data_IF_914641331296
#
_entry.id   IF_914641331296
#
_cell.length_a   1.000
_cell.length_b   1.000
_cell.length_c   1.000
_cell.angle_alpha   90.00
_cell.angle_beta   90.00
_cell.angle_gamma   90.00
#
_symmetry.space_group_name_H-M   'P 1'
#
loop_
_entity.id
_entity.type
_entity.pdbx_description
1 polymer ?
#
# COMPACT_ATOMS: atom_id res chain seq x y z
N UNK A 1 30.30 -66.81 -14.04
CA UNK A 1 28.95 -66.57 -14.81
C UNK A 1 29.30 -64.68 -14.61
N UNK A 2 30.46 -64.25 -15.23
CA UNK A 2 30.45 -64.13 -16.88
C UNK A 2 29.10 -64.33 -17.45
N UNK A 3 28.96 -63.40 -18.64
CA UNK A 3 29.69 -63.07 -19.42
C UNK A 3 29.54 -61.43 -19.85
N UNK A 4 30.69 -60.97 -20.90
CA UNK A 4 31.13 -59.81 -21.36
C UNK A 4 30.36 -59.73 -22.68
N UNK A 5 29.86 -58.33 -23.03
CA UNK A 5 30.39 -57.83 -24.60
C UNK A 5 29.51 -56.37 -24.86
N UNK A 6 30.01 -55.33 -25.05
CA UNK A 6 30.98 -55.20 -26.19
C UNK A 6 31.26 -54.50 -27.19
N UNK A 7 32.11 -53.53 -27.53
CA UNK A 7 31.95 -52.63 -29.01
C UNK A 7 30.13 -51.32 -29.22
N UNK A 8 31.11 -50.19 -29.37
CA UNK A 8 31.66 -49.24 -29.61
C UNK A 8 31.15 -48.91 -31.04
N UNK A 9 31.03 -47.43 -32.03
CA UNK A 9 31.63 -46.53 -32.72
C UNK A 9 30.84 -45.54 -32.92
N UNK A 10 31.86 -44.45 -32.93
CA UNK A 10 31.38 -43.20 -34.09
C UNK A 10 29.96 -42.78 -34.26
N UNK A 11 29.80 -41.12 -34.09
CA UNK A 11 30.79 -39.69 -34.18
C UNK A 11 29.76 -39.00 -33.86
N UNK A 12 29.97 -37.41 -33.49
CA UNK A 12 31.16 -36.78 -33.69
C UNK A 12 30.80 -35.16 -32.90
N UNK A 13 32.09 -34.23 -32.70
CA UNK A 13 31.90 -33.17 -32.50
C UNK A 13 30.89 -31.88 -32.63
N UNK A 14 30.54 -31.05 -31.19
CA UNK A 14 30.90 -30.69 -30.57
C UNK A 14 30.91 -29.08 -30.40
N UNK A 15 31.04 -28.41 -28.80
CA UNK A 15 30.57 -27.26 -28.50
C UNK A 15 31.73 -25.95 -29.06
N UNK A 16 30.45 -24.68 -28.39
CA UNK A 16 31.34 -23.80 -28.77
C UNK A 16 32.42 -23.14 -27.91
N UNK A 17 33.31 -22.05 -28.51
CA UNK A 17 34.51 -21.18 -27.34
C UNK A 17 34.05 -20.30 -26.56
N UNK A 18 34.06 -20.22 -25.36
CA UNK A 18 33.94 -18.63 -24.55
C UNK A 18 35.46 -18.05 -24.06
N UNK A 19 35.59 -17.06 -25.04
CA UNK A 19 36.13 -15.88 -24.75
C UNK A 19 36.24 -15.48 -23.35
N UNK A 20 37.46 -15.61 -22.39
CA UNK A 20 37.86 -15.20 -21.04
C UNK A 20 38.96 -14.26 -21.30
N UNK A 21 38.45 -12.51 -20.76
CA UNK A 21 39.31 -11.77 -21.19
C UNK A 21 39.37 -10.63 -19.74
N UNK A 22 41.04 -11.20 -19.28
CA UNK A 22 41.36 -10.89 -18.13
C UNK A 22 42.13 -9.26 -18.00
N UNK A 23 41.27 -8.30 -17.36
CA UNK A 23 42.20 -6.87 -17.31
C UNK A 23 42.15 -6.02 -16.26
N UNK A 24 43.44 -6.05 -15.38
CA UNK A 24 43.76 -5.34 -13.83
C UNK A 24 44.94 -4.56 -14.28
N UNK A 25 44.56 -3.16 -13.91
CA UNK A 25 45.32 -2.22 -13.64
C UNK A 25 44.74 -1.18 -12.87
N UNK A 26 44.46 -0.30 -11.67
CA UNK A 26 45.73 0.17 -10.95
C UNK A 26 45.99 2.03 -10.99
N UNK A 27 45.39 2.55 -9.88
CA UNK A 27 45.43 3.70 -9.50
C UNK A 27 46.37 4.84 -9.79
N UNK A 28 45.93 6.27 -9.33
CA UNK A 28 46.76 7.54 -8.89
C UNK A 28 46.07 8.63 -9.17
N UNK A 29 45.84 9.16 -7.92
CA UNK A 29 46.41 10.98 -7.62
C UNK A 29 45.23 12.02 -7.91
N UNK A 30 44.78 12.59 -6.89
CA UNK A 30 44.00 13.07 -7.03
C UNK A 30 44.53 15.07 -7.10
N UNK A 31 44.36 16.26 -7.36
CA UNK A 31 44.10 17.18 -7.45
C UNK A 31 43.07 18.45 -7.54
N UNK A 32 42.69 19.29 -7.14
CA UNK A 32 42.49 20.56 -7.33
C UNK A 32 41.95 21.14 -8.24
N UNK A 33 40.61 21.73 -8.27
CA UNK A 33 40.82 22.96 -8.99
C UNK A 33 38.95 23.61 -9.59
N UNK A 34 38.67 24.58 -8.89
CA UNK A 34 37.03 25.51 -8.78
C UNK A 34 36.14 25.17 -9.98
N UNK A 35 34.73 25.99 -9.34
CA UNK A 35 33.92 25.86 -10.11
C UNK A 35 33.60 27.07 -10.77
N UNK A 36 32.36 27.42 -11.19
CA UNK A 36 30.93 26.03 -11.90
C UNK A 36 30.49 26.56 -13.23
N UNK A 37 30.08 25.81 -14.04
CA UNK A 37 28.95 26.19 -14.99
C UNK A 37 27.72 26.01 -15.19
N UNK A 38 26.46 26.22 -15.36
CA UNK A 38 25.64 26.37 -16.03
C UNK A 38 25.13 25.66 -17.48
N UNK A 39 25.03 24.99 -18.26
CA UNK A 39 24.42 24.77 -19.37
C UNK A 39 24.24 23.13 -19.72
N UNK A 40 22.97 22.62 -19.74
CA UNK A 40 22.85 21.22 -20.17
C UNK A 40 21.15 20.71 -20.14
N UNK A 41 20.37 22.03 -20.51
CA UNK A 41 19.05 21.24 -21.07
C UNK A 41 18.39 22.22 -22.19
N UNK A 42 19.21 22.19 -23.79
CA UNK A 42 18.53 22.10 -24.76
C UNK A 42 18.99 21.22 -25.58
N UNK A 43 18.48 19.72 -25.78
CA UNK A 43 18.48 19.15 -26.95
C UNK A 43 17.85 18.19 -27.17
N UNK A 44 16.29 18.14 -27.36
CA UNK A 44 15.79 16.68 -27.70
C UNK A 44 14.23 17.29 -28.01
N UNK A 45 14.47 18.56 -29.53
CA UNK A 45 12.97 18.35 -30.14
C UNK A 45 13.64 18.08 -31.85
N UNK A 46 12.69 16.91 -32.23
CA UNK A 46 12.82 16.53 -33.62
C UNK A 46 11.30 16.68 -33.98
N UNK A 47 11.11 17.09 -34.92
CA UNK A 47 9.99 17.53 -35.32
C UNK A 47 9.67 16.99 -36.73
N UNK A 48 8.87 15.77 -37.03
CA UNK A 48 9.06 15.05 -38.19
C UNK A 48 8.15 15.87 -39.17
N UNK A 49 8.94 16.04 -40.84
CA UNK A 49 8.07 16.64 -41.80
C UNK A 49 8.26 15.32 -42.36
N UNK A 50 6.49 14.78 -43.10
CA UNK A 50 6.15 13.98 -44.00
C UNK A 50 4.86 14.63 -44.32
N UNK A 51 4.90 15.17 -45.90
CA UNK A 51 3.66 16.19 -46.47
C UNK A 51 3.87 16.25 -48.08
N UNK A 52 3.78 15.47 -48.47
CA UNK A 52 4.08 15.72 -50.38
C UNK A 52 2.72 16.18 -50.82
N UNK A 53 2.63 17.59 -51.35
CA UNK A 53 1.44 17.82 -51.76
C UNK A 53 2.05 18.62 -53.40
N UNK A 54 1.21 17.71 -54.46
CA UNK A 54 2.07 17.63 -55.84
C UNK A 54 1.65 18.63 -56.92
N UNK A 55 2.29 19.14 -57.50
CA UNK A 55 2.41 20.12 -58.48
C UNK A 55 2.15 19.90 -59.99
N UNK A 56 0.53 20.71 -60.01
CA UNK A 56 0.39 20.73 -61.59
C UNK A 56 1.75 21.16 -62.49
N UNK A 57 1.69 20.85 -63.63
CA UNK A 57 2.91 21.65 -64.64
C UNK A 57 2.22 23.07 -65.44
N UNK A 58 3.28 23.59 -66.16
CA UNK A 58 3.05 24.39 -67.01
C UNK A 58 2.63 24.49 -68.38
N UNK A 59 1.51 25.00 -68.86
CA UNK A 59 1.37 25.68 -70.48
C UNK A 59 0.56 26.79 -70.20
N UNK A 60 0.95 27.21 -71.50
CA UNK A 60 0.26 28.43 -72.57
C UNK A 60 -0.30 29.69 -71.79
N UNK A 61 0.13 30.80 -71.82
CA UNK A 61 0.49 31.68 -72.91
C UNK A 61 0.00 32.66 -73.79
N UNK A 62 -0.02 34.58 -73.08
CA UNK A 62 -0.42 35.05 -73.45
C UNK A 62 0.23 36.36 -73.99
N UNK A 63 1.53 36.51 -74.48
CA UNK A 63 2.13 37.65 -74.59
C UNK A 63 0.96 39.31 -75.00
N UNK A 64 1.60 39.81 -74.15
CA UNK A 64 0.88 41.60 -74.02
C UNK A 64 2.90 42.25 -73.89
N UNK A 65 2.44 43.50 -75.07
CA UNK A 65 4.10 44.17 -75.61
C UNK A 65 4.41 45.17 -74.09
N UNK A 66 5.95 45.56 -74.19
CA UNK A 66 5.79 46.18 -72.59
C UNK A 66 5.34 47.86 -72.92
N UNK A 67 5.14 48.08 -71.82
CA UNK A 67 5.27 49.45 -71.77
C UNK A 67 4.92 49.67 -70.23
N UNK A 68 6.33 50.46 -69.29
CA UNK A 68 5.83 51.14 -67.92
C UNK A 68 6.45 50.00 -66.87
N UNK A 69 7.54 50.56 -66.52
CA UNK A 69 8.69 50.23 -65.34
C UNK A 69 8.50 50.98 -64.18
N UNK A 70 7.43 50.14 -63.58
CA UNK A 70 6.57 50.82 -62.66
C UNK A 70 7.84 50.11 -61.54
N UNK A 71 8.93 50.86 -61.05
CA UNK A 71 10.14 50.86 -60.11
C UNK A 71 9.61 50.18 -58.75
N UNK A 72 10.14 49.15 -58.80
CA UNK A 72 10.13 48.65 -57.50
C UNK A 72 10.81 49.18 -56.48
N UNK A 73 10.45 50.43 -55.62
CA UNK A 73 10.32 51.12 -54.51
C UNK A 73 10.75 50.29 -53.47
N UNK A 74 12.30 50.12 -53.30
CA UNK A 74 12.62 49.77 -51.77
C UNK A 74 12.30 50.90 -50.83
N UNK A 75 11.44 50.60 -50.25
CA UNK A 75 10.94 51.23 -48.72
C UNK A 75 11.85 50.70 -48.02
N UNK A 76 13.32 51.78 -47.82
CA UNK A 76 14.04 51.89 -46.59
C UNK A 76 13.21 51.90 -45.21
N UNK A 77 13.45 51.55 -44.24
CA UNK A 77 12.70 51.59 -43.02
C UNK A 77 13.74 52.59 -42.40
N UNK A 78 13.32 53.47 -42.17
CA UNK A 78 13.76 54.86 -41.27
C UNK A 78 14.18 54.38 -39.82
N UNK A 79 15.27 54.33 -39.23
CA UNK A 79 16.11 54.26 -38.42
C UNK A 79 15.46 54.54 -37.06
N UNK A 80 14.82 55.71 -37.08
CA UNK A 80 13.64 56.12 -35.96
C UNK A 80 12.15 55.16 -35.72
N UNK A 81 11.61 54.51 -36.87
CA UNK A 81 10.36 53.72 -37.23
C UNK A 81 11.06 52.21 -36.49
N UNK A 82 12.33 51.73 -36.74
CA UNK A 82 12.92 50.53 -36.12
C UNK A 82 13.19 51.13 -34.49
N UNK A 83 13.29 52.55 -34.30
CA UNK A 83 13.29 52.42 -32.76
C UNK A 83 12.34 52.63 -31.89
N UNK A 84 11.47 53.30 -32.52
CA UNK A 84 9.71 53.16 -31.88
C UNK A 84 9.29 51.58 -31.61
N UNK A 85 9.59 50.76 -32.68
CA UNK A 85 9.09 49.45 -33.06
C UNK A 85 9.62 48.70 -31.69
N UNK A 86 11.11 48.70 -31.60
CA UNK A 86 11.18 48.02 -30.29
C UNK A 86 10.99 48.32 -29.05
N UNK A 87 11.10 49.77 -28.93
CA UNK A 87 10.76 50.23 -27.48
C UNK A 87 9.18 49.99 -27.37
N UNK A 88 7.83 50.52 -28.36
CA UNK A 88 6.53 49.99 -28.01
C UNK A 88 6.23 48.34 -27.82
N UNK A 89 7.76 47.19 -28.43
CA UNK A 89 7.81 46.10 -28.37
C UNK A 89 8.09 45.25 -26.99
N UNK A 90 8.59 45.55 -26.56
CA UNK A 90 9.37 46.26 -25.43
C UNK A 90 8.22 46.14 -24.05
N UNK A 91 7.94 47.32 -23.91
CA UNK A 91 6.52 47.77 -22.97
C UNK A 91 5.53 46.65 -23.00
N UNK A 92 5.09 45.99 -24.54
CA UNK A 92 4.34 45.02 -24.66
C UNK A 92 4.37 44.04 -23.98
N UNK A 93 5.51 43.50 -24.26
CA UNK A 93 6.25 41.90 -23.83
C UNK A 93 6.22 42.04 -22.34
N UNK A 94 6.83 43.07 -21.82
CA UNK A 94 6.58 43.15 -20.21
C UNK A 94 5.09 43.09 -19.12
N UNK A 95 4.26 43.90 -20.26
CA UNK A 95 3.24 43.92 -19.22
C UNK A 95 2.08 42.46 -19.99
N UNK A 96 2.57 42.29 -21.19
CA UNK A 96 1.82 40.34 -21.42
C UNK A 96 2.53 39.73 -20.64
N UNK A 97 3.73 39.63 -19.98
CA UNK A 97 4.51 38.43 -19.29
C UNK A 97 3.26 38.79 -18.20
N UNK A 98 3.72 39.51 -17.21
CA UNK A 98 2.63 39.41 -15.90
C UNK A 98 1.19 38.62 -16.42
N UNK A 99 0.32 39.32 -17.25
CA UNK A 99 -0.98 38.52 -17.78
C UNK A 99 -0.86 36.84 -18.21
N UNK A 100 0.46 36.60 -17.80
CA UNK A 100 0.62 35.03 -18.41
C UNK A 100 1.33 34.13 -16.92
N UNK A 101 1.69 34.90 -16.36
CA UNK A 101 2.48 34.33 -14.91
C UNK A 101 1.75 34.06 -13.95
N UNK A 102 0.09 34.96 -13.20
CA UNK A 102 -0.25 34.75 -12.67
C UNK A 102 -1.21 33.26 -12.85
N UNK A 103 -1.72 33.34 -14.13
CA UNK A 103 -2.73 32.19 -14.46
C UNK A 103 -1.55 30.97 -14.17
N UNK A 104 -0.78 30.67 -14.85
CA UNK A 104 0.30 29.68 -14.51
C UNK A 104 0.57 29.56 -12.92
N UNK A 105 0.99 29.77 -12.42
CA UNK A 105 0.82 29.81 -11.21
C UNK A 105 -0.19 30.00 -10.44
N UNK A 106 -1.35 30.10 -10.20
CA UNK A 106 -2.54 29.74 -10.35
C UNK A 106 -2.96 28.37 -10.69
N UNK A 107 -2.36 27.98 -11.44
CA UNK A 107 -2.84 26.04 -12.17
C UNK A 107 -1.83 25.35 -11.19
N UNK A 108 -0.49 25.81 -10.62
CA UNK A 108 0.09 25.39 -10.39
C UNK A 108 -0.16 24.76 -9.17
N UNK A 109 -0.62 26.04 -8.30
CA UNK A 109 -0.70 25.85 -7.21
C UNK A 109 -2.52 24.87 -6.99
N UNK A 110 -3.09 25.17 -7.56
CA UNK A 110 -4.28 24.10 -8.09
C UNK A 110 -4.04 22.92 -8.13
N UNK A 111 -2.96 22.33 -9.03
CA UNK A 111 -2.37 20.97 -9.68
C UNK A 111 -1.25 20.40 -8.26
N UNK A 112 -1.36 21.29 -7.69
CA UNK A 112 -0.28 20.99 -6.22
C UNK A 112 -1.50 20.75 -5.07
N UNK A 113 -2.17 21.38 -4.81
CA UNK A 113 -3.54 21.21 -3.71
C UNK A 113 -4.09 19.63 -4.03
N UNK A 114 -4.55 19.46 -5.60
CA UNK A 114 -4.96 18.16 -5.89
C UNK A 114 -4.27 17.38 -5.79
N UNK A 115 -2.90 17.01 -5.72
CA UNK A 115 -2.20 16.01 -5.67
C UNK A 115 -1.85 15.75 -4.22
N UNK A 116 -2.47 16.47 -3.02
CA UNK A 116 -1.87 16.40 -1.76
C UNK A 116 -3.11 15.98 -1.15
N UNK A 117 -4.26 16.73 -1.59
CA UNK A 117 -5.75 15.89 -1.17
C UNK A 117 -5.79 14.59 -2.03
N UNK A 118 -5.32 14.31 -2.95
CA UNK A 118 -5.65 12.49 -3.60
C UNK A 118 -4.88 11.70 -3.02
N UNK A 119 -3.79 11.92 -2.74
CA UNK A 119 -2.54 11.09 -1.66
C UNK A 119 -3.24 10.68 -0.30
N UNK A 120 -3.44 11.66 0.23
CA UNK A 120 -4.12 11.63 1.92
C UNK A 120 -5.44 11.06 1.80
N UNK A 121 -6.39 11.70 0.82
CA UNK A 121 -7.47 11.01 0.78
C UNK A 121 -7.73 9.17 0.47
N UNK A 122 -6.67 9.03 -0.28
CA UNK A 122 -6.28 7.57 -1.01
C UNK A 122 -6.05 7.01 -0.07
N UNK A 123 -4.83 7.56 1.27
CA UNK A 123 -4.12 6.99 2.21
C UNK A 123 -5.83 6.60 3.49
N UNK A 124 -6.26 7.56 3.71
CA UNK A 124 -7.77 7.64 4.76
C UNK A 124 -8.25 6.74 4.59
N UNK A 125 -8.88 6.16 2.71
CA UNK A 125 -10.11 5.77 2.42
C UNK A 125 -9.22 3.85 2.30
N UNK A 126 -8.02 3.82 2.27
CA UNK A 126 -7.50 2.80 2.20
C UNK A 126 -7.22 1.89 3.93
N UNK A 127 -7.10 3.06 4.82
CA UNK A 127 -6.61 2.88 6.32
C UNK A 127 -8.49 2.38 6.84
N UNK A 128 -9.49 3.42 6.43
CA UNK A 128 -10.62 2.73 6.75
C UNK A 128 -11.92 1.86 6.15
N UNK A 129 -10.86 1.81 4.76
CA UNK A 129 -11.55 0.14 4.37
C UNK A 129 -10.85 -1.19 4.51
N UNK A 130 -9.78 -1.31 5.48
CA UNK A 130 -8.98 -1.92 6.00
C UNK A 130 -9.54 -2.62 7.29
N UNK A 131 -9.64 -1.07 7.86
CA UNK A 131 -10.66 -1.26 9.79
C UNK A 131 -11.37 -1.60 9.97
N UNK A 132 -12.62 -2.14 8.81
CA UNK A 132 -14.09 -2.77 8.68
C UNK A 132 -13.66 -3.86 8.78
N UNK A 133 -12.57 -4.56 8.52
CA UNK A 133 -12.36 -6.18 8.80
C UNK A 133 -11.40 -6.16 10.07
N UNK A 134 -11.42 -5.16 10.90
CA UNK A 134 -10.66 -5.50 11.92
C UNK A 134 -11.81 -6.06 13.16
N UNK A 135 -10.93 -7.08 14.06
CA UNK A 135 -11.73 -8.16 15.04
C UNK A 135 -12.36 -7.49 15.86
N UNK A 136 -13.74 -7.34 16.15
CA UNK A 136 -14.41 -6.64 17.09
C UNK A 136 -13.86 -6.31 18.69
N UNK A 137 -13.61 -5.28 19.25
CA UNK A 137 -12.67 -4.60 20.01
C UNK A 137 -11.17 -4.78 20.05
N UNK A 138 -10.76 -5.29 18.89
CA UNK A 138 -9.12 -5.30 18.81
C UNK A 138 -8.45 -4.02 19.05
N UNK A 139 -8.97 -2.88 18.50
CA UNK A 139 -8.50 -1.52 17.62
C UNK A 139 -7.96 -1.12 18.84
N UNK A 140 -6.56 -0.48 19.23
CA UNK A 140 -5.85 0.27 20.08
C UNK A 140 -5.29 1.46 19.04
N UNK A 141 -5.07 2.23 20.16
CA UNK A 141 -3.93 3.33 19.61
C UNK A 141 -3.19 3.65 20.68
N UNK A 142 -1.78 3.60 20.21
CA UNK A 142 -0.40 4.09 20.80
C UNK A 142 -0.13 5.38 20.49
N UNK A 143 1.28 5.37 20.86
CA UNK A 143 2.26 6.85 20.94
C UNK A 143 1.29 8.31 20.35
N UNK A 144 0.35 8.43 21.65
CA UNK A 144 -0.28 9.83 21.61
C UNK A 144 -0.65 10.27 20.27
N UNK A 145 -1.67 8.95 20.05
CA UNK A 145 -2.65 9.16 18.34
C UNK A 145 -1.87 8.61 17.14
N UNK A 146 -0.06 8.92 17.28
CA UNK A 146 0.36 8.11 16.09
C UNK A 146 0.54 6.80 15.45
N UNK A 147 0.32 5.82 16.58
CA UNK A 147 0.17 4.29 16.00
C UNK A 147 -1.66 3.84 16.50
N UNK A 148 -1.60 3.36 15.38
CA UNK A 148 -3.17 2.84 15.31
C UNK A 148 -2.62 0.96 15.00
N UNK A 149 -3.20 0.28 15.85
CA UNK A 149 -3.68 -1.33 15.95
C UNK A 149 -4.45 -1.67 15.61
N UNK A 150 -4.87 -3.60 15.14
CA UNK A 150 -5.85 -3.49 14.93
C UNK A 150 -5.76 -5.30 14.33
N UNK A 151 -6.26 -6.30 14.43
CA UNK A 151 -6.10 -8.08 14.18
C UNK A 151 -7.12 -7.89 12.85
N UNK A 152 -6.80 -8.20 11.90
CA UNK A 152 -7.42 -8.48 10.79
C UNK A 152 -8.34 -9.71 10.26
N UNK A 153 -9.17 -9.75 10.55
CA UNK A 153 -10.46 -10.88 10.12
C UNK A 153 -10.31 -11.29 8.60
N UNK A 154 -9.51 -12.30 8.30
CA UNK A 154 -10.11 -13.18 7.38
C UNK A 154 -11.25 -13.49 6.49
N UNK A 155 -11.84 -14.30 7.80
CA UNK A 155 -13.23 -14.55 7.25
C UNK A 155 -13.88 -15.02 9.18
N UNK A 156 -15.46 -15.26 9.03
CA UNK A 156 -15.64 -15.61 10.54
C UNK A 156 -17.04 -16.09 10.00
N UNK A 157 -17.89 -16.61 11.33
CA UNK A 157 -18.99 -17.19 10.72
C UNK A 157 -19.91 -17.51 12.04
N UNK A 158 -20.63 -18.12 11.72
CA UNK A 158 -21.79 -19.02 12.81
C UNK A 158 -21.13 -20.25 13.31
N UNK A 159 -21.17 -20.80 14.83
CA UNK A 159 -20.82 -22.30 15.28
C UNK A 159 -22.03 -22.58 15.44
N UNK A 160 -22.50 -24.00 15.55
CA UNK A 160 -23.58 -25.22 15.92
C UNK A 160 -22.86 -24.81 17.55
N UNK A 161 -24.24 -24.61 18.12
CA UNK A 161 -24.58 -24.60 19.35
C UNK A 161 -25.62 -25.35 20.07
N UNK A 162 -26.27 -25.98 19.37
CA UNK A 162 -27.32 -26.98 19.42
C UNK A 162 -27.39 -28.33 18.26
N UNK A 163 -28.43 -28.99 18.66
CA UNK A 163 -28.84 -29.66 20.02
C UNK A 163 -27.28 -29.97 20.83
N UNK A 164 -27.44 -29.86 22.18
CA UNK A 164 -26.61 -30.60 23.08
C UNK A 164 -25.91 -32.00 23.08
N UNK A 165 -26.47 -32.76 22.43
CA UNK A 165 -26.16 -33.96 21.96
C UNK A 165 -25.41 -34.12 20.93
N UNK A 166 -25.12 -33.31 20.43
CA UNK A 166 -24.35 -33.02 18.80
C UNK A 166 -22.46 -32.92 18.37
N UNK A 167 -21.90 -33.87 18.14
CA UNK A 167 -20.75 -33.61 18.85
C UNK A 167 -20.16 -32.94 17.49
N UNK A 168 -20.51 -31.76 16.96
CA UNK A 168 -20.37 -30.89 16.10
C UNK A 168 -20.53 -29.94 17.33
N UNK A 169 -21.18 -29.72 18.19
CA UNK A 169 -21.69 -28.45 18.85
C UNK A 169 -20.19 -27.86 19.69
N UNK A 170 -19.80 -26.78 19.81
CA UNK A 170 -18.99 -25.91 20.74
C UNK A 170 -19.87 -25.85 21.56
N UNK A 171 -19.67 -26.73 22.62
CA UNK A 171 -19.46 -27.11 24.34
C UNK A 171 -19.89 -25.25 25.24
N UNK A 172 -18.20 -24.99 24.94
CA UNK A 172 -17.67 -24.02 25.91
C UNK A 172 -17.36 -24.32 27.48
N UNK A 173 -17.41 -25.96 27.70
CA UNK A 173 -17.31 -26.28 28.65
C UNK A 173 -15.96 -27.28 28.48
N UNK A 174 -14.98 -26.93 29.56
CA UNK A 174 -13.75 -27.71 29.66
C UNK A 174 -13.57 -29.17 30.00
N UNK A 175 -14.34 -29.79 30.32
CA UNK A 175 -14.81 -30.93 30.38
C UNK A 175 -15.37 -31.65 29.31
N UNK A 176 -15.68 -30.85 28.52
CA UNK A 176 -16.29 -31.86 26.81
C UNK A 176 -15.15 -31.94 25.67
N UNK A 177 -13.59 -30.78 26.49
CA UNK A 177 -12.60 -31.12 25.63
C UNK A 177 -12.69 -30.63 24.32
N UNK A 178 -13.85 -29.89 23.36
CA UNK A 178 -13.73 -29.71 22.38
C UNK A 178 -12.76 -29.58 21.57
N UNK A 179 -12.49 -30.23 19.93
CA UNK A 179 -11.09 -29.96 19.27
C UNK A 179 -11.99 -29.37 17.43
N UNK A 180 -13.34 -29.44 17.77
CA UNK A 180 -14.05 -28.94 16.24
C UNK A 180 -14.99 -28.64 16.66
N UNK A 181 -15.95 -27.99 15.26
CA UNK A 181 -17.04 -27.46 15.85
C UNK A 181 -17.72 -27.45 13.95
N UNK A 182 -19.23 -27.59 13.83
CA UNK A 182 -19.44 -27.26 12.48
C UNK A 182 -19.79 -25.92 12.31
N UNK A 183 -19.31 -25.07 11.41
CA UNK A 183 -19.65 -23.73 11.22
C UNK A 183 -21.32 -23.73 10.25
N UNK A 184 -21.99 -23.28 10.79
CA UNK A 184 -23.78 -22.76 10.04
C UNK A 184 -23.29 -22.13 8.99
N UNK A 185 -24.19 -22.81 7.66
CA UNK A 185 -23.69 -22.23 6.25
C UNK A 185 -22.75 -21.62 5.34
N UNK A 186 -22.27 -20.77 5.40
CA UNK A 186 -21.02 -20.81 4.33
C UNK A 186 -20.08 -20.37 5.06
N UNK A 187 -18.49 -20.67 4.83
CA UNK A 187 -17.02 -20.13 5.30
C UNK A 187 -16.99 -20.02 3.86
N UNK A 188 -16.68 -18.17 3.43
CA UNK A 188 -16.13 -17.92 3.00
C UNK A 188 -14.87 -17.34 2.82
N UNK A 189 -13.91 -17.66 2.01
CA UNK A 189 -12.39 -17.44 2.18
C UNK A 189 -11.36 -18.19 2.46
N UNK A 190 -12.28 -19.36 2.80
CA UNK A 190 -11.73 -21.01 3.75
C UNK A 190 -10.76 -21.20 3.45
N UNK A 191 -9.88 -20.92 2.52
CA UNK A 191 -8.95 -21.36 1.34
C UNK A 191 -7.63 -20.10 1.74
N UNK A 192 -7.67 -19.28 2.56
CA UNK A 192 -7.07 -18.13 3.41
C UNK A 192 -6.63 -18.51 4.18
N UNK A 193 -7.47 -19.84 5.21
CA UNK A 193 -6.66 -19.59 6.45
C UNK A 193 -6.34 -20.68 6.47
N UNK A 194 -4.55 -20.71 7.24
CA UNK A 194 -3.87 -21.16 7.49
C UNK A 194 -3.77 -21.91 8.96
N UNK A 195 -4.02 -23.29 8.33
CA UNK A 195 -3.60 -24.88 9.57
C UNK A 195 -1.94 -24.48 10.25
N UNK A 196 -2.09 -24.20 11.62
CA UNK A 196 -0.84 -24.71 12.39
C UNK A 196 -0.90 -26.49 12.77
N UNK A 197 0.63 -26.59 13.33
CA UNK A 197 0.88 -27.67 13.68
C UNK A 197 0.99 -27.85 15.20
N UNK A 198 1.36 -26.67 15.90
CA UNK A 198 0.72 -25.88 17.36
C UNK A 198 0.11 -25.25 17.86
N UNK A 199 0.11 -25.50 18.87
CA UNK A 199 -1.10 -24.39 20.19
C UNK A 199 -0.27 -22.76 19.86
N UNK A 200 0.87 -22.91 19.66
CA UNK A 200 1.33 -21.26 19.93
C UNK A 200 1.46 -20.61 18.07
N UNK A 201 1.43 -21.08 17.13
CA UNK A 201 1.51 -21.06 15.63
C UNK A 201 0.82 -20.21 15.03
N UNK A 202 -0.40 -20.03 15.66
CA UNK A 202 -1.24 -18.52 15.62
C UNK A 202 -0.14 -17.60 16.50
N UNK A 203 0.17 -17.30 17.58
CA UNK A 203 1.10 -15.82 17.94
C UNK A 203 1.94 -15.56 17.28
N UNK A 204 2.60 -16.85 16.38
CA UNK A 204 3.64 -16.48 15.88
C UNK A 204 3.65 -16.55 14.19
N UNK A 205 2.60 -16.42 13.80
CA UNK A 205 2.19 -15.72 12.36
C UNK A 205 2.22 -16.87 11.56
N UNK A 206 2.46 -18.66 12.19
CA UNK A 206 2.28 -19.80 11.38
C UNK A 206 1.51 -20.33 10.96
N UNK A 207 0.08 -19.53 11.41
CA UNK A 207 -1.18 -20.29 11.47
C UNK A 207 -2.49 -19.22 11.44
N UNK A 208 -3.55 -19.27 11.13
CA UNK A 208 -4.82 -18.30 11.84
C UNK A 208 -5.25 -18.42 13.18
N UNK A 209 -5.59 -17.55 13.98
CA UNK A 209 -6.26 -17.82 15.03
C UNK A 209 -7.46 -17.47 14.80
N UNK A 210 -8.08 -18.75 15.22
CA UNK A 210 -9.89 -18.52 15.33
C UNK A 210 -10.31 -17.82 16.91
N UNK A 211 -10.85 -17.04 17.01
CA UNK A 211 -11.45 -15.97 18.33
C UNK A 211 -12.68 -16.20 18.36
N UNK A 212 -13.37 -16.48 19.60
CA UNK A 212 -14.54 -16.19 20.20
C UNK A 212 -14.78 -15.65 20.58
N UNK A 213 -16.01 -14.49 21.02
CA UNK A 213 -15.83 -13.43 22.14
C UNK A 213 -15.42 -12.53 22.63
N UNK A 214 -14.61 -11.69 21.16
CA UNK A 214 -13.33 -10.94 22.06
C UNK A 214 -13.74 -9.54 22.62
N UNK A 215 -13.93 -9.36 23.92
CA UNK A 215 -14.63 -7.84 24.40
C UNK A 215 -13.48 -6.63 24.45
N UNK A 216 -12.24 -7.78 24.06
CA UNK A 216 -10.74 -6.67 24.50
C UNK A 216 -10.58 -6.31 26.51
N UNK A 217 -10.89 -6.93 27.18
CA UNK A 217 -11.10 -6.93 28.61
C UNK A 217 -10.38 -7.96 28.98
N UNK A 218 -9.74 -8.28 30.17
CA UNK A 218 -8.79 -9.46 30.39
C UNK A 218 -9.80 -10.75 30.83
N UNK A 219 -9.24 -11.49 30.07
CA UNK A 219 -9.93 -12.38 30.02
C UNK A 219 -10.80 -13.40 28.71
N UNK A 220 -10.80 -11.86 28.29
CA UNK A 220 -11.48 -11.82 26.84
C UNK A 220 -11.11 -11.39 25.97
N UNK A 221 -9.59 -11.10 26.06
CA UNK A 221 -9.00 -10.33 24.79
C UNK A 221 -7.61 -11.61 23.99
N UNK A 222 -7.95 -10.82 22.68
CA UNK A 222 -7.31 -12.06 21.63
C UNK A 222 -5.94 -11.39 21.66
N UNK A 223 -5.21 -10.43 21.83
CA UNK A 223 -4.15 -10.10 21.85
C UNK A 223 -3.29 -10.70 23.45
N UNK A 224 -3.77 -11.41 24.13
CA UNK A 224 -3.33 -12.10 25.52
C UNK A 224 -3.66 -13.52 25.17
N UNK A 225 -4.65 -13.49 24.13
CA UNK A 225 -4.82 -14.83 24.05
C UNK A 225 -5.93 -15.90 24.60
N UNK A 226 -6.36 -14.65 25.41
CA UNK A 226 -7.37 -15.25 26.49
C UNK A 226 -8.37 -16.19 25.91
N UNK A 227 -8.70 -16.07 24.50
CA UNK A 227 -9.82 -15.92 24.02
C UNK A 227 -9.80 -16.60 22.00
N UNK A 228 -8.77 -17.22 21.83
CA UNK A 228 -7.80 -17.42 20.82
C UNK A 228 -7.54 -18.30 20.69
N UNK A 229 -7.31 -19.52 19.48
CA UNK A 229 -7.25 -20.75 19.42
C UNK A 229 -6.14 -21.15 18.26
N UNK A 230 -5.27 -21.62 17.84
CA UNK A 230 -4.45 -22.14 16.27
C UNK A 230 -5.86 -23.06 15.96
N UNK A 231 -6.24 -22.21 14.56
CA UNK A 231 -7.12 -23.56 13.65
C UNK A 231 -5.62 -24.44 13.53
N UNK A 232 -6.54 -25.82 13.75
CA UNK A 232 -5.49 -27.44 12.94
C UNK A 232 -5.97 -27.92 11.56
N UNK A 233 -6.99 -27.34 11.13
CA UNK A 233 -7.58 -28.02 10.02
C UNK A 233 -9.09 -27.21 9.82
N UNK A 234 -9.54 -27.29 8.47
CA UNK A 234 -10.30 -26.12 7.82
C UNK A 234 -11.18 -27.64 6.40
N UNK A 235 -12.27 -27.97 7.03
CA UNK A 235 -12.93 -28.96 6.46
C UNK A 235 -14.25 -28.34 5.66
N UNK A 236 -14.11 -28.51 4.25
CA UNK A 236 -14.54 -27.60 3.62
C UNK A 236 -16.09 -28.87 2.81
N UNK A 237 -16.21 -29.52 3.33
CA UNK A 237 -17.17 -30.77 2.74
C UNK A 237 -18.35 -30.35 3.59
N UNK A 238 -19.60 -30.78 3.52
CA UNK A 238 -20.94 -31.08 4.47
C UNK A 238 -20.90 -31.87 5.77
N UNK A 239 -20.86 -31.72 6.43
CA UNK A 239 -20.85 -30.33 7.22
C UNK A 239 -19.62 -29.80 7.33
N UNK A 240 -19.56 -28.91 7.04
CA UNK A 240 -18.33 -27.85 7.44
C UNK A 240 -18.08 -27.72 8.46
N UNK A 241 -16.76 -28.65 9.03
CA UNK A 241 -15.77 -28.15 10.39
C UNK A 241 -14.62 -27.33 10.49
N UNK A 242 -14.50 -26.91 11.94
CA UNK A 242 -13.37 -26.02 12.31
C UNK A 242 -12.78 -27.10 12.91
N UNK A 243 -11.80 -27.20 12.90
CA UNK A 243 -10.63 -27.79 13.85
C UNK A 243 -9.31 -26.89 14.73
N UNK A 244 -9.13 -27.43 15.99
CA UNK A 244 -8.97 -26.36 16.75
C UNK A 244 -7.67 -26.91 17.69
N UNK A 245 -6.48 -26.52 18.51
CA UNK A 245 -5.83 -26.79 19.25
C UNK A 245 -6.46 -26.40 20.65
N UNK A 246 -7.27 -27.15 21.53
CA UNK A 246 -7.82 -27.28 22.79
C UNK A 246 -6.74 -27.05 23.84
N UNK A 247 -5.46 -27.96 23.56
CA UNK A 247 -4.32 -27.76 24.38
C UNK A 247 -3.47 -26.69 24.55
N UNK A 248 -3.99 -25.69 24.45
CA UNK A 248 -3.35 -24.33 24.76
C UNK A 248 -3.94 -23.71 25.46
N UNK A 249 -4.96 -24.20 26.11
CA UNK A 249 -6.32 -23.85 27.06
C UNK A 249 -5.30 -24.63 28.54
N UNK A 250 -4.67 -23.93 29.70
CA UNK A 250 -4.04 -25.14 30.58
C UNK A 250 -5.35 -25.79 31.29
N UNK A 251 -5.16 -26.76 31.77
CA UNK A 251 -6.07 -27.49 32.68
C UNK A 251 -7.12 -26.79 33.50
N UNK A 252 -7.34 -25.59 33.91
CA UNK A 252 -8.15 -24.42 34.60
C UNK A 252 -8.89 -23.73 33.56
N UNK A 253 -8.07 -23.60 32.46
CA UNK A 253 -8.97 -22.38 31.57
C UNK A 253 -9.88 -23.44 30.54
N UNK A 254 -11.10 -22.39 30.06
CA UNK A 254 -11.95 -22.95 28.76
C UNK A 254 -11.60 -22.44 27.66
N UNK A 255 -11.62 -23.73 26.67
CA UNK A 255 -10.82 -23.19 25.20
C UNK A 255 -11.62 -21.65 24.94
N UNK A 256 -12.91 -21.20 25.32
CA UNK A 256 -13.09 -19.96 25.20
C UNK A 256 -13.52 -19.47 26.74
N UNK A 257 -13.47 -18.21 26.95
CA UNK A 257 -14.13 -18.25 28.57
C UNK A 257 -15.74 -17.95 28.76
N UNK A 258 -16.35 -17.46 27.54
CA UNK A 258 -17.63 -17.65 27.58
C UNK A 258 -17.56 -17.60 25.83
N UNK A 259 -19.39 -17.92 25.37
CA UNK A 259 -19.92 -18.04 24.22
C UNK A 259 -20.20 -16.49 24.10
N UNK A 260 -19.93 -16.87 22.57
CA UNK A 260 -21.11 -15.68 21.66
C UNK A 260 -22.22 -14.97 21.62
N UNK A 261 -23.09 -14.26 22.35
CA UNK A 261 -24.58 -14.26 22.29
C UNK A 261 -25.13 -14.57 21.30
N UNK A 262 -24.49 -14.21 20.16
CA UNK A 262 -25.19 -14.16 18.63
C UNK A 262 -24.42 -15.49 17.86
N UNK A 263 -23.87 -16.44 18.43
CA UNK A 263 -22.95 -17.97 18.33
C UNK A 263 -22.14 -17.59 16.71
N UNK A 264 -21.32 -16.19 17.10
CA UNK A 264 -20.36 -15.36 16.13
C UNK A 264 -18.81 -16.09 16.60
N UNK A 265 -18.24 -16.90 15.54
CA UNK A 265 -16.77 -16.36 15.65
C UNK A 265 -16.03 -16.24 14.43
N UNK A 266 -14.71 -15.75 14.72
CA UNK A 266 -14.12 -15.05 13.94
C UNK A 266 -12.65 -15.98 13.65
N UNK A 267 -11.77 -15.68 12.19
CA UNK A 267 -10.80 -16.07 12.28
C UNK A 267 -9.81 -15.09 11.53
N UNK A 268 -8.31 -14.76 12.27
CA UNK A 268 -7.86 -13.36 11.99
C UNK A 268 -5.99 -14.35 11.91
N UNK A 269 -5.72 -13.53 10.79
CA UNK A 269 -4.73 -13.90 10.34
C UNK A 269 -3.47 -13.45 10.87
N UNK A 270 -3.52 -11.81 10.96
CA UNK A 270 -1.84 -10.78 10.98
C UNK A 270 -2.77 -9.95 12.13
N UNK A 271 -1.76 -9.25 12.82
CA UNK A 271 -2.16 -7.68 13.17
C UNK A 271 -1.47 -7.06 12.16
N UNK A 272 -2.48 -5.70 12.17
CA UNK A 272 -1.67 -4.97 11.18
C UNK A 272 -1.44 -3.09 11.99
N UNK A 273 -0.14 -2.59 12.00
CA UNK A 273 -0.35 -1.50 12.58
C UNK A 273 -0.14 -0.02 11.51
N UNK A 274 -0.37 0.79 11.46
CA UNK A 274 -0.43 1.57 10.72
C UNK A 274 0.33 2.84 11.87
N UNK A 275 1.68 3.10 11.59
CA UNK A 275 2.47 3.85 12.42
C UNK A 275 2.82 5.20 11.66
N UNK A 276 2.41 6.24 12.26
CA UNK A 276 2.58 8.00 11.68
C UNK A 276 3.80 7.78 12.23
N UNK A 277 4.99 8.66 11.46
CA UNK A 277 6.46 8.90 11.92
C UNK A 277 6.31 10.43 11.07
N UNK A 278 5.61 11.88 11.56
CA UNK A 278 5.74 13.36 11.51
C UNK A 278 7.63 13.54 11.04
N UNK A 279 8.34 12.90 11.63
CA UNK A 279 9.38 13.14 11.93
C UNK A 279 10.59 12.66 10.71
N UNK A 280 9.87 11.98 10.27
CA UNK A 280 9.92 10.74 8.92
C UNK A 280 9.07 11.35 7.46
N UNK A 281 8.69 11.92 8.44
CA UNK A 281 7.53 12.38 6.88
C UNK A 281 6.23 11.59 6.59
N UNK A 282 6.17 10.00 7.13
CA UNK A 282 5.42 9.26 6.33
C UNK A 282 4.68 8.65 7.41
N UNK A 283 3.63 7.87 6.45
CA UNK A 283 2.82 6.88 7.65
C UNK A 283 3.18 5.28 6.76
N UNK A 284 3.54 4.51 7.21
CA UNK A 284 3.49 3.23 7.02
C UNK A 284 3.10 2.06 7.11
N UNK A 285 1.97 1.39 6.42
CA UNK A 285 1.18 -0.04 7.35
C UNK A 285 2.53 -1.13 6.91
N UNK A 286 2.50 -1.82 8.56
CA UNK A 286 2.53 -2.93 8.57
C UNK A 286 2.30 -4.32 9.04
N UNK A 287 2.28 -5.43 8.79
CA UNK A 287 1.67 -6.38 8.95
C UNK A 287 3.01 -7.91 9.20
N UNK A 288 2.18 -8.87 9.43
CA UNK A 288 3.65 -10.10 9.29
C UNK A 288 4.68 -10.24 10.58
N UNK A 289 4.24 -9.47 11.64
CA UNK A 289 4.49 -9.42 12.79
C UNK A 289 3.60 -10.32 14.10
N UNK A 290 4.79 -11.08 14.98
CA UNK A 290 4.42 -12.10 15.81
C UNK A 290 3.05 -10.85 16.83
N UNK A 291 2.07 -11.63 17.32
CA UNK A 291 0.90 -11.36 18.34
C UNK A 291 1.82 -10.86 19.02
N UNK A 292 1.59 -9.19 19.60
CA UNK A 292 1.72 -8.75 21.12
C UNK A 292 0.82 -8.06 22.14
N UNK A 293 0.75 -8.82 23.13
CA UNK A 293 0.07 -8.97 23.96
C UNK A 293 0.01 -6.60 24.31
N UNK A 294 1.35 -6.54 24.24
CA UNK A 294 1.31 -4.89 24.49
C UNK A 294 1.41 -4.30 23.60
N UNK A 295 0.95 -3.20 23.60
CA UNK A 295 0.57 -2.13 22.56
C UNK A 295 2.40 -1.61 21.79
N UNK A 296 2.85 -1.16 23.21
CA UNK A 296 4.56 -0.86 22.72
C UNK A 296 5.95 -1.87 22.69
N UNK A 297 5.60 -2.74 22.15
CA UNK A 297 6.70 -3.85 21.81
C UNK A 297 6.48 -3.59 20.25
N UNK A 298 5.37 -2.65 19.57
CA UNK A 298 5.08 -2.82 18.26
C UNK A 298 4.95 -1.23 17.72
N UNK A 299 5.11 -0.25 18.46
CA UNK A 299 4.92 1.02 18.86
C UNK A 299 5.64 1.55 17.91
N UNK A 300 7.19 1.27 17.35
CA UNK A 300 7.94 2.04 16.57
C UNK A 300 8.34 0.96 15.34
N UNK A 301 8.92 1.58 14.49
CA UNK A 301 9.73 1.30 13.45
C UNK A 301 10.69 0.09 13.62
N UNK A 302 11.63 0.62 14.77
CA UNK A 302 12.89 -0.07 15.11
C UNK A 302 12.39 -1.30 16.17
N UNK A 303 11.15 -1.72 16.89
CA UNK A 303 10.66 -2.45 17.49
C UNK A 303 9.73 -3.17 16.13
N UNK A 304 9.32 -3.15 15.01
CA UNK A 304 8.51 -3.65 14.23
C UNK A 304 9.63 -4.75 13.21
N UNK A 305 10.77 -4.05 13.79
CA UNK A 305 11.68 -4.66 12.75
C UNK A 305 13.01 -5.33 13.33
N UNK A 306 12.42 -5.67 14.77
CA UNK A 306 13.51 -6.34 15.76
C UNK A 306 12.35 -7.65 16.34
N UNK A 307 11.10 -7.66 15.51
CA UNK A 307 10.46 -8.68 16.02
C UNK A 307 11.07 -10.46 15.71
N UNK A 308 11.35 -11.01 16.16
CA UNK A 308 11.65 -12.71 15.63
C UNK A 308 11.02 -12.77 14.62
N UNK A 309 9.58 -12.53 14.32
CA UNK A 309 9.40 -12.30 12.64
C UNK A 309 9.11 -11.35 12.27
N UNK A 310 10.26 -10.59 11.72
CA UNK A 310 10.62 -8.40 11.52
C UNK A 310 8.91 -8.50 10.24
N UNK A 311 8.22 -7.48 10.48
CA UNK A 311 6.99 -6.82 10.29
C UNK A 311 7.33 -6.36 8.45
N UNK A 312 6.45 -6.82 7.66
CA UNK A 312 6.50 -6.90 6.41
C UNK A 312 5.92 -5.02 6.34
N UNK A 313 6.46 -4.11 5.28
CA UNK A 313 5.73 -2.76 5.75
C UNK A 313 5.86 -2.17 4.38
N UNK A 314 4.86 -1.05 4.21
CA UNK A 314 4.81 -0.61 3.11
C UNK A 314 4.09 0.98 3.46
N UNK A 315 4.89 1.87 2.66
CA UNK A 315 4.54 3.41 2.98
C UNK A 315 3.07 3.19 2.18
N UNK A 316 2.54 4.02 2.83
CA UNK A 316 0.67 4.51 2.58
C UNK A 316 0.89 5.73 2.09
N UNK A 317 2.04 6.56 2.66
CA UNK A 317 1.40 8.00 2.14
C UNK A 317 3.09 8.83 3.00
N UNK A 318 3.47 9.73 1.78
CA UNK A 318 4.65 10.43 2.33
C UNK A 318 4.40 12.31 2.51
N UNK A 319 5.42 13.08 2.51
CA UNK A 319 5.07 14.29 3.24
C UNK A 319 3.78 14.78 4.55
N UNK A 320 3.60 13.92 5.37
CA UNK A 320 3.14 13.87 6.47
C UNK A 320 3.84 14.81 7.48
N UNK A 321 3.02 15.94 7.48
CA UNK A 321 3.44 17.26 9.10
C UNK A 321 3.04 16.57 9.85
N UNK A 322 1.73 16.02 10.19
CA UNK A 322 0.91 15.98 11.53
C UNK A 322 0.14 14.59 10.93
N UNK A 323 -0.26 14.14 12.15
CA UNK A 323 -1.28 12.61 12.13
C UNK A 323 -1.88 12.63 13.84
N UNK A 324 -3.52 12.35 14.04
CA UNK A 324 -4.08 11.98 15.10
C UNK A 324 -5.23 11.01 14.83
N UNK A 325 -4.82 9.33 15.31
CA UNK A 325 -5.48 8.96 15.47
C UNK A 325 -6.26 8.40 16.26
N UNK A 326 -8.00 8.50 16.84
CA UNK A 326 -8.70 8.36 18.24
C UNK A 326 -9.40 7.38 17.71
N UNK A 327 -9.28 6.36 18.77
CA UNK A 327 -11.01 5.16 18.74
C UNK A 327 -11.26 5.55 20.17
N UNK A 328 -12.81 5.67 19.80
CA UNK A 328 -13.95 5.49 20.65
C UNK A 328 -14.31 3.76 21.04
N UNK A 329 -14.36 3.17 21.46
CA UNK A 329 -14.76 1.83 21.66
C UNK A 329 -16.44 2.07 21.48
N UNK A 330 -17.00 0.83 21.20
CA UNK A 330 -18.26 0.92 21.08
C UNK A 330 -18.90 0.67 22.29
N UNK A 331 -20.14 0.68 22.41
CA UNK A 331 -21.29 0.08 23.91
C UNK A 331 -22.09 -0.63 22.59
N UNK A 332 -23.23 -1.72 23.54
CA UNK A 332 -24.18 -2.79 23.24
C UNK A 332 -24.87 -1.83 22.40
N UNK A 333 -25.35 -0.69 22.41
CA UNK A 333 -25.85 -0.04 21.78
C UNK A 333 -25.38 1.39 20.67
N UNK A 334 -24.31 1.42 20.22
CA UNK A 334 -23.61 2.08 19.77
C UNK A 334 -22.18 1.17 19.10
N UNK A 335 -21.90 1.23 17.40
CA UNK A 335 -20.90 0.63 17.20
C UNK A 335 -19.75 1.79 17.91
N UNK A 336 -18.71 1.02 17.48
CA UNK A 336 -17.09 1.65 18.13
C UNK A 336 -17.18 2.89 16.52
N UNK A 337 -16.33 4.08 16.83
CA UNK A 337 -15.67 4.70 15.98
C UNK A 337 -14.01 5.02 15.80
N UNK A 338 -13.47 4.81 15.02
CA UNK A 338 -12.37 5.63 14.71
C UNK A 338 -12.02 6.40 13.96
N UNK A 339 -11.83 7.64 14.07
CA UNK A 339 -11.25 9.04 13.73
C UNK A 339 -10.06 9.43 13.79
N UNK A 340 -9.51 9.37 12.28
CA UNK A 340 -8.14 9.50 11.28
C UNK A 340 -7.83 10.65 11.08
N UNK A 341 -7.16 11.88 11.51
CA UNK A 341 -7.14 12.57 11.16
C UNK A 341 -5.51 12.63 10.09
N UNK A 342 -5.24 13.46 9.34
CA UNK A 342 -3.82 13.77 8.56
C UNK A 342 -3.66 14.78 8.05
N UNK A 343 -2.49 15.20 7.88
CA UNK A 343 -1.92 16.84 7.89
C UNK A 343 -1.06 15.91 6.63
N UNK A 344 -0.81 16.88 5.44
CA UNK A 344 -0.14 16.16 4.41
C UNK A 344 0.58 17.81 3.84
N UNK A 345 1.35 18.02 3.48
CA UNK A 345 2.33 19.39 3.08
C UNK A 345 3.05 18.87 2.04
N UNK A 346 2.93 20.02 1.14
CA UNK A 346 3.90 20.13 0.05
C UNK A 346 4.68 21.38 -0.40
N UNK A 347 5.79 21.97 -0.16
CA UNK A 347 6.47 23.10 -0.07
C UNK A 347 5.81 24.23 0.96
N UNK A 348 4.98 25.17 0.71
CA UNK A 348 4.07 25.99 1.25
C UNK A 348 2.72 25.76 1.91
N UNK A 349 1.95 24.77 1.04
CA UNK A 349 0.90 24.55 1.21
C UNK A 349 0.81 22.95 2.11
N UNK A 350 -0.44 23.40 3.24
CA UNK A 350 -0.21 22.07 3.72
C UNK A 350 -2.15 22.01 3.11
N UNK A 351 -2.76 20.96 3.63
CA UNK A 351 -3.97 20.53 4.14
C UNK A 351 -4.31 19.52 5.37
N UNK A 352 -5.69 19.40 6.16
CA UNK A 352 -5.40 18.75 7.01
C UNK A 352 -6.87 17.48 6.73
N UNK A 353 -7.31 16.27 6.15
CA UNK A 353 -8.05 15.68 5.82
C UNK A 353 -8.05 14.61 7.60
N UNK A 354 -9.80 14.80 7.95
CA UNK A 354 -10.41 13.65 8.54
C UNK A 354 -11.33 12.87 7.94
N UNK A 355 -11.14 11.96 8.51
CA UNK A 355 -11.96 10.47 8.19
C UNK A 355 -12.15 9.26 8.98
N UNK A 356 -13.29 8.96 9.22
CA UNK A 356 -14.26 8.37 10.34
C UNK A 356 -14.48 6.83 9.58
N UNK A 357 -14.26 5.88 10.48
CA UNK A 357 -14.33 4.63 10.13
C UNK A 357 -15.36 4.08 11.41
N UNK A 358 -16.86 3.34 10.97
CA UNK A 358 -17.61 2.99 11.90
C UNK A 358 -17.22 1.26 11.70
N UNK A 359 -17.00 0.80 13.66
CA UNK A 359 -16.66 -0.44 13.75
C UNK A 359 -17.50 -1.45 14.08
N UNK A 360 -17.84 -2.10 13.45
CA UNK A 360 -19.09 -3.53 14.37
C UNK A 360 -18.39 -4.40 15.35
N UNK A 361 -19.06 -3.08 16.48
CA UNK A 361 -17.98 -4.39 17.95
C UNK A 361 -19.21 -5.42 18.58
N UNK A 362 -19.89 -6.56 17.12
CA UNK A 362 -20.22 -7.66 17.84
C UNK A 362 -19.68 -9.27 18.04
N UNK A 363 -18.95 -8.99 19.51
CA UNK A 363 -17.68 -10.07 19.28
C UNK A 363 -18.54 -11.83 19.76
#
# INVERSE_FOLDING_TARGET
MTIESGNQLLTRSGPLSVCRATGRRLALGPNRGVAPLLQAVVSRFKVSESGRVGVPACSRGLVWPNSHAGGSGQCGFTLIELVVVIVISGVIAVAASQLIQRPVEMYQSQASRARLVDRADTALVRMTRELRDALPNSVRIGCSGACLEFLHVVTGGLYRAAPEADSLRLSFNPADADMQFEVMGLLADSALVQAGSNVNDCASMNASCLVIYNTGLSGSNAYNRDNAATISAVNAGPPITLNFFNNGFSSLQTAFPASSPDQRFYIVDTPITYLCDPGGGTIRRYQGYNLQAAQNAVDSHAELLAQSNPAEHALLVDQVSACNFTYTPGTPSRNGLVTLELTVHEQSESITLLQQAHLVNMP
#
